data_IF_749828874659
#
_entry.id   IF_749828874659
#
_cell.length_a   1.000
_cell.length_b   1.000
_cell.length_c   1.000
_cell.angle_alpha   90.00
_cell.angle_beta   90.00
_cell.angle_gamma   90.00
#
_symmetry.space_group_name_H-M   'P 1'
#
loop_
_entity.id
_entity.type
_entity.pdbx_description
1 polymer ?
#
# COMPACT_ATOMS: atom_id res chain seq x y z
N UNK A 1 -38.33 18.99 -77.73
CA UNK A 1 -38.58 18.91 -75.87
C UNK A 1 -37.39 17.84 -76.03
N UNK A 2 -36.41 17.89 -75.17
CA UNK A 2 -36.28 19.05 -73.82
C UNK A 2 -34.67 19.10 -73.53
N UNK A 3 -34.46 20.22 -73.13
CA UNK A 3 -32.51 20.05 -72.84
C UNK A 3 -32.27 19.10 -71.57
N UNK A 4 -31.08 18.42 -72.05
CA UNK A 4 -30.11 17.52 -71.03
C UNK A 4 -29.89 18.73 -70.33
N UNK A 5 -29.98 19.20 -69.29
CA UNK A 5 -29.18 19.70 -68.03
C UNK A 5 -28.24 18.84 -67.67
N UNK A 6 -26.70 18.70 -67.24
CA UNK A 6 -25.43 18.00 -67.12
C UNK A 6 -25.67 18.15 -65.45
N UNK A 7 -26.40 17.87 -64.73
CA UNK A 7 -25.74 18.25 -62.96
C UNK A 7 -24.56 17.74 -62.51
N UNK A 8 -23.63 18.76 -62.81
CA UNK A 8 -22.02 18.63 -62.02
C UNK A 8 -22.48 18.41 -60.16
N UNK A 9 -22.76 17.36 -59.85
CA UNK A 9 -22.34 16.95 -58.30
C UNK A 9 -20.79 17.55 -58.09
N UNK A 10 -20.48 18.47 -57.80
CA UNK A 10 -19.49 18.99 -56.71
C UNK A 10 -19.30 18.59 -55.77
N UNK A 11 -19.34 17.28 -55.38
CA UNK A 11 -19.12 16.42 -54.27
C UNK A 11 -18.02 16.92 -53.20
N UNK A 12 -18.70 17.90 -51.93
CA UNK A 12 -18.14 18.92 -51.20
C UNK A 12 -17.08 17.95 -50.57
N UNK A 13 -16.42 16.80 -50.08
CA UNK A 13 -16.05 16.00 -49.40
C UNK A 13 -15.17 16.52 -48.63
N UNK A 14 -16.08 16.96 -47.87
CA UNK A 14 -15.55 17.68 -46.15
C UNK A 14 -14.95 16.35 -45.40
N UNK A 15 -13.41 16.17 -45.13
CA UNK A 15 -13.07 15.47 -44.64
C UNK A 15 -12.43 15.91 -43.09
N UNK A 16 -13.86 15.39 -42.33
CA UNK A 16 -13.73 15.56 -41.20
C UNK A 16 -12.86 14.36 -40.29
N UNK A 17 -11.37 15.39 -40.68
CA UNK A 17 -10.14 14.64 -39.99
C UNK A 17 -10.23 14.80 -38.31
N UNK A 18 -10.33 13.31 -37.68
CA UNK A 18 -10.09 13.66 -36.50
C UNK A 18 -8.72 14.28 -36.12
N UNK A 19 -8.61 15.32 -35.63
CA UNK A 19 -7.75 16.16 -35.24
C UNK A 19 -7.74 15.64 -33.56
N UNK A 20 -7.30 14.27 -33.39
CA UNK A 20 -6.74 13.60 -32.10
C UNK A 20 -6.00 14.64 -31.60
N UNK A 21 -6.74 14.51 -30.23
CA UNK A 21 -6.07 16.19 -29.61
C UNK A 21 -5.17 15.57 -28.83
N UNK A 22 -4.06 16.62 -29.43
CA UNK A 22 -2.46 16.35 -29.28
C UNK A 22 -2.53 16.85 -27.52
N UNK A 23 -1.98 15.74 -26.37
CA UNK A 23 -2.21 16.22 -25.09
C UNK A 23 -1.48 17.30 -24.49
N UNK A 24 -2.37 18.33 -24.14
CA UNK A 24 -1.84 19.80 -24.25
C UNK A 24 -1.14 19.50 -22.58
N UNK A 25 -0.48 20.37 -22.30
CA UNK A 25 -0.03 20.74 -20.68
C UNK A 25 -1.42 21.24 -20.18
N UNK A 26 -1.44 21.13 -18.49
CA UNK A 26 -2.00 21.41 -17.76
C UNK A 26 -2.51 22.53 -17.89
N UNK A 27 -4.00 22.62 -18.16
CA UNK A 27 -4.96 23.46 -18.08
C UNK A 27 -5.73 23.89 -16.81
N UNK A 28 -5.09 23.68 -15.88
CA UNK A 28 -5.96 23.70 -14.31
C UNK A 28 -7.05 23.12 -13.83
N UNK A 29 -7.42 22.47 -14.90
CA UNK A 29 -8.97 21.52 -14.96
C UNK A 29 -8.98 20.41 -14.06
N UNK A 30 -9.52 19.37 -13.56
CA UNK A 30 -10.10 18.03 -12.92
C UNK A 30 -10.80 17.34 -13.91
N UNK A 31 -9.40 16.29 -14.58
CA UNK A 31 -9.70 15.53 -15.31
C UNK A 31 -10.05 14.03 -14.39
N UNK A 32 -10.81 13.64 -14.69
CA UNK A 32 -11.93 12.33 -14.44
C UNK A 32 -11.93 11.08 -15.34
N UNK A 33 -11.20 9.80 -14.56
CA UNK A 33 -11.19 8.59 -15.06
C UNK A 33 -11.85 7.80 -14.48
N UNK A 34 -12.52 6.81 -15.00
CA UNK A 34 -13.50 5.53 -14.68
C UNK A 34 -12.76 4.57 -15.28
N UNK A 35 -11.93 4.12 -15.40
CA UNK A 35 -11.09 2.99 -16.38
C UNK A 35 -10.31 2.04 -15.39
N UNK A 36 -10.73 1.05 -16.09
CA UNK A 36 -10.47 -0.30 -14.77
C UNK A 36 -8.06 -0.06 -14.78
N UNK A 37 -7.59 0.80 -15.54
CA UNK A 37 -6.28 1.24 -16.02
C UNK A 37 -6.34 2.57 -17.05
N UNK A 38 -5.16 3.08 -16.22
CA UNK A 38 -4.67 4.31 -17.29
C UNK A 38 -3.54 5.30 -16.90
N UNK A 39 -3.10 6.14 -18.07
CA UNK A 39 -1.82 6.92 -17.38
C UNK A 39 -2.47 8.66 -17.25
N UNK A 40 -1.77 8.85 -16.19
CA UNK A 40 -1.82 10.27 -15.74
C UNK A 40 -0.15 11.11 -15.96
N UNK A 41 -0.55 12.02 -16.31
CA UNK A 41 0.44 13.18 -16.79
C UNK A 41 -0.10 14.81 -16.93
N UNK A 42 1.09 15.23 -16.37
CA UNK A 42 0.95 16.80 -16.41
C UNK A 42 1.07 17.53 -17.83
N UNK A 43 1.24 16.64 -18.58
CA UNK A 43 1.90 17.39 -20.55
C UNK A 43 1.71 16.07 -21.25
N UNK A 44 2.30 16.86 -22.60
CA UNK A 44 2.58 15.58 -23.94
C UNK A 44 4.39 15.41 -22.77
N UNK A 45 5.04 14.47 -23.56
CA UNK A 45 6.01 13.98 -23.29
C UNK A 45 7.33 14.86 -23.99
N UNK A 46 8.21 15.32 -22.98
CA UNK A 46 9.01 16.36 -23.64
C UNK A 46 8.82 17.97 -23.68
N UNK A 47 7.53 18.24 -22.65
CA UNK A 47 7.56 19.60 -22.60
C UNK A 47 7.54 19.71 -21.05
N UNK A 48 7.91 20.59 -20.27
CA UNK A 48 7.48 20.30 -18.69
C UNK A 48 5.99 21.48 -18.18
N UNK A 49 5.76 21.05 -17.23
CA UNK A 49 4.54 21.71 -17.17
C UNK A 49 4.71 23.03 -16.60
N UNK A 50 2.69 23.52 -16.90
CA UNK A 50 2.64 24.67 -16.53
C UNK A 50 2.81 25.36 -14.85
N UNK A 51 3.24 26.48 -14.90
CA UNK A 51 3.68 27.42 -13.84
C UNK A 51 2.02 27.61 -13.29
N UNK A 52 2.10 28.47 -11.75
CA UNK A 52 1.15 28.61 -11.15
C UNK A 52 0.31 27.54 -11.18
N UNK A 53 0.07 26.34 -11.50
CA UNK A 53 -0.95 25.44 -12.12
C UNK A 53 -1.54 24.79 -11.06
N UNK A 54 -2.84 23.97 -10.82
CA UNK A 54 -3.39 23.64 -9.72
C UNK A 54 -4.16 22.56 -10.53
N UNK A 55 -3.63 21.49 -10.89
CA UNK A 55 -3.91 20.41 -11.78
C UNK A 55 -4.55 18.87 -11.17
N UNK A 56 -5.46 18.53 -11.41
CA UNK A 56 -6.12 18.11 -10.56
C UNK A 56 -6.54 16.27 -11.11
N UNK A 57 -6.48 15.35 -11.03
CA UNK A 57 -6.51 14.06 -11.52
C UNK A 57 -7.41 13.39 -10.27
N UNK A 58 -8.97 12.88 -10.63
CA UNK A 58 -9.86 12.12 -10.05
C UNK A 58 -9.68 11.15 -10.39
N UNK A 59 -9.13 9.95 -10.05
CA UNK A 59 -9.58 8.24 -10.53
C UNK A 59 -10.38 7.79 -9.75
N UNK A 60 -12.11 7.21 -10.29
CA UNK A 60 -12.89 6.92 -9.38
C UNK A 60 -13.09 5.14 -9.93
N UNK A 61 -13.25 4.42 -8.78
CA UNK A 61 -13.71 3.02 -9.18
C UNK A 61 -15.38 3.01 -9.45
N UNK A 62 -15.66 1.64 -9.61
CA UNK A 62 -17.15 1.58 -9.87
C UNK A 62 -17.88 1.50 -8.10
N UNK A 63 -16.74 0.97 -7.33
CA UNK A 63 -17.21 0.90 -6.21
C UNK A 63 -16.75 1.28 -5.43
N UNK A 64 -16.67 1.52 -4.11
CA UNK A 64 -15.64 2.42 -2.81
C UNK A 64 -15.36 0.89 -2.38
N UNK A 65 -15.45 -0.29 -2.34
CA UNK A 65 -14.46 -1.22 -1.63
C UNK A 65 -13.27 -1.85 -2.79
N UNK A 66 -13.06 -0.93 -3.64
CA UNK A 66 -11.71 -0.92 -5.16
C UNK A 66 -10.87 -0.44 -4.13
N UNK A 67 -9.82 -1.03 -4.47
CA UNK A 67 -8.66 -0.56 -4.27
C UNK A 67 -8.07 -0.34 -5.46
N UNK A 68 -6.90 1.50 -5.58
CA UNK A 68 -6.81 2.30 -6.65
C UNK A 68 -5.21 2.38 -6.48
N UNK A 69 -4.26 1.20 -7.54
CA UNK A 69 -2.94 1.13 -6.97
C UNK A 69 -2.04 2.35 -7.99
N UNK A 70 -1.51 3.37 -7.82
CA UNK A 70 -0.99 4.58 -8.57
C UNK A 70 1.20 3.80 -8.39
N UNK A 71 1.29 4.43 -9.78
CA UNK A 71 2.72 3.62 -10.10
C UNK A 71 3.30 4.67 -10.64
N UNK A 72 4.67 5.51 -9.86
CA UNK A 72 5.24 6.57 -10.80
C UNK A 72 6.26 5.71 -11.74
N UNK A 73 6.69 6.54 -12.71
CA UNK A 73 6.95 6.27 -13.70
C UNK A 73 8.43 7.39 -14.40
N UNK A 74 8.19 8.53 -14.17
CA UNK A 74 9.00 9.75 -13.99
C UNK A 74 8.22 10.98 -13.08
N UNK A 75 9.64 11.36 -12.67
CA UNK A 75 9.00 12.77 -11.82
C UNK A 75 10.12 13.55 -11.80
N UNK A 76 10.03 14.99 -11.49
CA UNK A 76 10.75 15.87 -11.92
C UNK A 76 9.83 17.25 -11.53
N UNK A 77 9.50 17.57 -10.62
CA UNK A 77 9.21 18.65 -9.99
C UNK A 77 10.20 19.68 -9.31
N UNK A 78 10.00 20.98 -9.35
CA UNK A 78 11.06 21.77 -8.39
C UNK A 78 10.99 21.11 -6.80
N UNK A 79 12.19 21.01 -5.79
CA UNK A 79 12.47 20.10 -5.19
C UNK A 79 11.99 21.79 -4.03
N UNK A 80 10.47 21.14 -2.99
CA UNK A 80 10.47 22.06 -1.49
C UNK A 80 9.48 23.03 -2.30
N UNK A 81 9.38 23.21 -3.41
CA UNK A 81 8.34 23.92 -4.00
C UNK A 81 7.38 23.75 -4.76
N UNK A 82 7.58 22.99 -5.76
CA UNK A 82 6.43 22.12 -6.74
C UNK A 82 6.03 20.53 -6.49
N UNK A 83 4.68 20.19 -5.88
CA UNK A 83 4.34 19.34 -5.31
C UNK A 83 3.36 18.44 -6.09
N UNK A 84 3.47 17.08 -5.83
CA UNK A 84 2.83 15.77 -6.43
C UNK A 84 1.92 15.42 -5.06
N UNK A 85 0.63 15.88 -4.57
CA UNK A 85 -0.13 15.33 -3.69
C UNK A 85 -0.90 14.33 -3.90
N UNK A 86 -1.23 13.20 -3.20
CA UNK A 86 -1.93 12.29 -3.68
C UNK A 86 -3.16 11.53 -2.30
N UNK A 87 -4.70 12.00 -2.63
CA UNK A 87 -5.24 11.69 -1.57
C UNK A 87 -6.21 10.48 -1.79
N UNK A 88 -6.94 9.85 -0.88
CA UNK A 88 -7.77 8.36 -0.38
C UNK A 88 -9.01 8.93 -0.26
N UNK A 89 -9.61 9.37 -1.61
CA UNK A 89 -11.14 10.13 -1.71
C UNK A 89 -10.90 10.70 -2.78
N UNK A 90 -12.29 11.65 -3.18
CA UNK A 90 -12.27 12.72 -4.39
C UNK A 90 -12.03 14.03 -4.10
N UNK A 91 -11.74 14.36 -2.54
CA UNK A 91 -11.88 16.03 -2.32
C UNK A 91 -10.37 16.09 -1.22
N UNK A 92 -10.00 17.36 -1.28
CA UNK A 92 -8.64 17.76 -0.68
C UNK A 92 -9.34 17.35 1.26
N UNK A 93 -10.19 17.15 1.62
CA UNK A 93 -10.68 16.60 2.74
C UNK A 93 -10.73 15.40 3.01
N UNK A 94 -10.01 14.31 2.27
CA UNK A 94 -10.02 13.05 2.27
C UNK A 94 -8.36 12.27 3.20
N UNK A 95 -8.16 11.53 3.92
CA UNK A 95 -6.56 11.37 4.03
C UNK A 95 -5.62 11.45 2.83
N UNK A 96 -4.30 12.05 3.11
CA UNK A 96 -3.07 12.62 2.34
C UNK A 96 -2.39 11.10 2.84
N UNK A 97 -2.29 10.69 1.45
CA UNK A 97 -1.21 9.22 1.05
C UNK A 97 0.16 9.61 0.81
N UNK A 98 0.43 10.87 0.21
CA UNK A 98 1.56 11.36 -0.05
C UNK A 98 1.68 12.27 -0.73
N UNK A 99 2.95 13.24 -0.04
CA UNK A 99 3.19 14.55 -0.99
C UNK A 99 4.50 14.18 -0.93
N UNK A 100 5.06 14.39 -2.52
CA UNK A 100 6.22 14.52 -3.42
C UNK A 100 6.44 15.62 -3.73
N UNK A 101 8.13 16.12 -4.10
CA UNK A 101 8.56 16.80 -4.97
C UNK A 101 9.98 16.59 -5.39
N UNK A 102 10.84 17.21 -7.00
CA UNK A 102 12.40 16.84 -6.70
C UNK A 102 12.46 15.66 -8.02
N UNK A 103 13.19 14.94 -7.78
CA UNK A 103 13.54 13.70 -8.45
C UNK A 103 13.90 12.50 -7.81
N UNK A 104 13.17 12.75 -6.91
CA UNK A 104 13.03 11.09 -6.59
C UNK A 104 11.79 10.49 -6.61
N UNK A 105 12.33 8.53 -6.89
CA UNK A 105 11.35 7.81 -7.64
C UNK A 105 9.78 7.21 -6.76
N UNK A 106 8.77 7.98 -6.54
CA UNK A 106 8.10 7.77 -5.61
C UNK A 106 7.41 6.02 -5.63
N UNK A 107 7.23 5.85 -4.05
CA UNK A 107 6.82 3.98 -4.14
C UNK A 107 5.67 4.53 -4.20
N UNK A 108 4.98 2.90 -4.77
CA UNK A 108 3.87 2.77 -5.35
C UNK A 108 2.24 2.53 -4.18
N UNK A 109 1.89 3.63 -4.60
CA UNK A 109 1.02 4.16 -3.68
C UNK A 109 -0.69 3.65 -3.80
N UNK A 110 -1.01 3.17 -2.80
CA UNK A 110 -2.45 2.50 -2.71
C UNK A 110 -3.48 3.26 -2.22
N UNK A 111 -4.76 3.90 -2.63
CA UNK A 111 -6.35 4.51 -2.06
C UNK A 111 -7.18 3.13 -1.95
N UNK A 112 -7.86 3.09 -0.77
CA UNK A 112 -8.54 2.07 -0.34
C UNK A 112 -10.14 2.55 -0.47
N UNK A 113 -10.50 3.72 -0.81
CA UNK A 113 -11.76 4.24 -0.70
C UNK A 113 -12.71 3.94 -2.46
N UNK A 114 -11.87 3.37 -2.84
CA UNK A 114 -12.88 3.86 -4.29
C UNK A 114 -12.35 4.76 -4.85
N UNK A 115 -11.67 5.63 -4.53
CA UNK A 115 -11.38 7.08 -5.03
C UNK A 115 -10.12 7.32 -4.70
N UNK A 116 -9.15 8.36 -5.87
CA UNK A 116 -7.97 8.69 -5.50
C UNK A 116 -8.23 10.21 -6.48
N UNK A 117 -7.60 11.17 -5.39
CA UNK A 117 -7.54 12.78 -6.24
C UNK A 117 -5.94 12.75 -6.01
N UNK A 118 -5.60 13.21 -7.26
CA UNK A 118 -3.89 13.76 -7.33
C UNK A 118 -4.02 15.33 -7.86
N UNK A 119 -3.31 15.42 -6.89
CA UNK A 119 -3.13 17.14 -7.30
C UNK A 119 -1.72 17.64 -7.21
N UNK A 120 -0.85 18.37 -8.43
CA UNK A 120 0.05 18.45 -9.19
C UNK A 120 -0.22 20.05 -8.55
N UNK A 121 0.72 20.47 -7.62
CA UNK A 121 0.87 22.21 -7.25
C UNK A 121 2.05 22.65 -7.48
N UNK A 122 1.77 23.77 -8.19
CA UNK A 122 3.13 24.28 -8.68
C UNK A 122 3.23 26.00 -8.77
N UNK A 123 4.09 26.17 -8.22
CA UNK A 123 4.53 27.84 -8.08
C UNK A 123 4.01 29.08 -9.17
N UNK A 124 4.78 30.45 -9.08
CA UNK A 124 5.27 30.91 -9.82
C UNK A 124 5.93 30.69 -10.87
N UNK A 125 7.11 30.42 -10.65
CA UNK A 125 8.31 29.89 -11.12
C UNK A 125 9.13 28.80 -11.31
N UNK A 126 9.60 28.22 -10.89
CA UNK A 126 10.47 27.17 -11.96
C UNK A 126 9.80 25.87 -12.39
N UNK A 127 9.46 25.60 -14.03
CA UNK A 127 9.34 24.31 -14.21
C UNK A 127 10.12 23.21 -14.86
N UNK A 128 10.00 22.16 -14.44
CA UNK A 128 10.48 20.98 -14.84
C UNK A 128 9.75 20.02 -15.58
N UNK A 129 10.78 18.56 -15.63
CA UNK A 129 10.03 17.63 -16.16
C UNK A 129 8.79 17.23 -16.04
N UNK A 130 8.30 17.74 -15.13
CA UNK A 130 6.83 16.79 -14.86
C UNK A 130 6.67 15.53 -14.39
N UNK A 131 5.84 14.51 -14.73
CA UNK A 131 5.60 13.74 -13.75
C UNK A 131 4.37 12.71 -14.95
N UNK A 132 4.96 11.35 -14.59
CA UNK A 132 4.50 10.12 -15.62
C UNK A 132 4.02 8.81 -14.55
N UNK A 133 2.90 8.93 -14.39
CA UNK A 133 2.25 7.70 -13.75
C UNK A 133 1.01 7.39 -14.17
N UNK A 134 1.56 5.28 -14.09
CA UNK A 134 0.14 4.24 -14.35
C UNK A 134 -0.97 4.09 -13.28
N UNK A 135 -1.71 4.19 -13.72
CA UNK A 135 -2.93 3.82 -12.33
C UNK A 135 -3.43 2.35 -12.86
N UNK A 136 -3.88 1.56 -11.81
CA UNK A 136 -4.80 0.78 -11.67
C UNK A 136 -5.79 0.10 -10.59
N UNK A 137 -6.66 -0.42 -11.22
CA UNK A 137 -8.16 -0.51 -10.33
C UNK A 137 -8.31 -1.96 -9.89
N UNK A 138 -8.35 -2.54 -8.62
CA UNK A 138 -7.74 -3.95 -8.20
C UNK A 138 -9.52 -3.84 -7.35
N UNK A 139 -9.56 -5.35 -6.94
CA UNK A 139 -10.23 -5.45 -5.87
C UNK A 139 -9.74 -6.24 -4.58
N UNK A 140 -8.19 -6.20 -4.38
CA UNK A 140 -7.21 -6.57 -3.49
C UNK A 140 -6.39 -5.62 -3.90
N UNK A 141 -5.23 -4.82 -2.46
CA UNK A 141 -4.12 -4.27 -2.82
C UNK A 141 -3.03 -5.00 -3.95
N UNK A 142 -2.38 -4.65 -3.88
CA UNK A 142 -1.34 -4.93 -5.41
C UNK A 142 -1.86 -5.96 -6.14
N UNK A 143 -2.66 -6.31 -6.59
CA UNK A 143 -3.63 -7.48 -6.77
C UNK A 143 -3.09 -9.32 -6.23
N UNK A 144 -2.83 -8.83 -5.02
CA UNK A 144 -2.30 -9.91 -4.41
C UNK A 144 -0.47 -10.17 -4.76
N UNK A 145 -0.21 -9.34 -5.66
CA UNK A 145 1.29 -9.34 -6.15
C UNK A 145 1.28 -10.76 -7.73
N UNK A 146 0.14 -10.63 -8.55
CA UNK A 146 0.34 -11.75 -9.49
C UNK A 146 -0.03 -12.74 -9.00
N UNK A 147 -0.77 -12.87 -8.22
CA UNK A 147 -2.14 -14.44 -8.19
C UNK A 147 -1.13 -15.64 -8.13
N UNK A 148 0.56 -15.49 -8.02
CA UNK A 148 1.32 -16.32 -7.53
C UNK A 148 2.21 -16.29 -6.01
N UNK A 149 1.68 -14.93 -5.10
CA UNK A 149 2.25 -14.78 -4.02
C UNK A 149 0.89 -14.81 -3.35
N UNK A 150 -0.25 -14.68 -3.70
CA UNK A 150 -2.03 -14.95 -2.59
C UNK A 150 -2.50 -14.86 -3.59
N UNK A 151 -3.65 -15.04 -2.99
CA UNK A 151 -4.92 -14.79 -3.73
C UNK A 151 -6.36 -13.71 -3.23
N UNK A 152 -6.62 -12.82 -4.23
CA UNK A 152 -7.63 -12.16 -3.88
C UNK A 152 -9.40 -13.05 -3.23
N UNK A 153 -9.65 -12.47 -1.95
CA UNK A 153 -10.80 -13.18 -1.48
C UNK A 153 -11.40 -12.06 -0.70
N UNK A 154 -12.66 -11.92 -1.05
CA UNK A 154 -13.67 -10.66 -0.46
C UNK A 154 -12.81 -9.37 -0.11
N UNK A 155 -12.17 -9.17 -1.18
CA UNK A 155 -11.10 -7.22 -1.19
C UNK A 155 -10.08 -7.70 -0.32
N UNK A 156 -9.49 -9.34 0.39
CA UNK A 156 -8.38 -9.59 1.23
C UNK A 156 -7.34 -10.19 0.08
N UNK A 157 -6.19 -9.85 0.62
CA UNK A 157 -5.17 -10.87 0.45
C UNK A 157 -4.69 -11.92 1.20
N UNK A 158 -4.98 -13.32 0.63
CA UNK A 158 -4.56 -14.17 1.12
C UNK A 158 -3.14 -14.82 0.78
N UNK A 159 -2.14 -14.63 1.32
CA UNK A 159 -0.76 -15.25 0.60
C UNK A 159 -0.57 -16.24 1.04
N UNK A 160 0.61 -16.76 0.25
CA UNK A 160 0.93 -18.31 0.25
C UNK A 160 2.16 -18.59 0.01
N UNK A 161 2.73 -19.34 0.60
CA UNK A 161 4.20 -19.51 0.70
C UNK A 161 4.77 -18.99 1.77
N UNK A 162 5.94 -18.52 1.68
CA UNK A 162 6.74 -17.24 2.68
C UNK A 162 6.75 -15.50 2.52
N UNK A 163 5.56 -15.80 1.43
CA UNK A 163 5.23 -14.34 1.53
C UNK A 163 3.80 -13.62 2.52
N UNK A 164 3.72 -12.52 2.36
CA UNK A 164 2.70 -11.63 3.67
C UNK A 164 2.97 -9.92 3.20
N UNK A 165 2.00 -9.33 3.95
CA UNK A 165 2.02 -8.04 3.95
C UNK A 165 0.73 -8.24 3.28
N UNK A 166 0.22 -6.80 3.17
CA UNK A 166 -1.29 -6.83 2.78
C UNK A 166 -1.25 -6.90 1.29
N UNK A 167 -0.48 -6.96 0.43
CA UNK A 167 -0.58 -6.98 -0.87
C UNK A 167 0.12 -8.55 -1.22
N UNK A 168 0.85 -9.08 0.07
CA UNK A 168 1.67 -10.23 -0.91
C UNK A 168 3.14 -9.85 -1.24
N UNK A 169 3.45 -8.62 -1.18
CA UNK A 169 4.36 -8.32 -1.97
C UNK A 169 5.86 -8.91 -1.11
N UNK A 170 6.04 -8.80 0.00
CA UNK A 170 6.94 -9.17 0.69
C UNK A 170 7.25 -10.56 1.30
N UNK A 171 8.36 -10.71 1.40
CA UNK A 171 9.13 -12.17 2.25
C UNK A 171 8.62 -12.02 3.40
N UNK A 172 8.24 -13.06 4.22
CA UNK A 172 8.22 -12.89 5.51
C UNK A 172 9.43 -13.66 5.94
N UNK A 173 10.64 -14.57 5.78
CA UNK A 173 11.68 -14.38 6.23
C UNK A 173 12.82 -14.12 4.79
N UNK A 174 13.26 -12.96 4.86
CA UNK A 174 13.97 -12.00 3.73
C UNK A 174 15.59 -13.10 3.60
N UNK A 175 16.15 -12.62 2.66
CA UNK A 175 17.54 -13.71 2.96
C UNK A 175 17.74 -14.98 3.43
N UNK A 176 16.27 -15.39 3.66
CA UNK A 176 16.43 -16.65 5.28
C UNK A 176 17.00 -16.23 5.95
N UNK A 177 17.33 -15.27 7.06
CA UNK A 177 17.54 -14.61 7.74
C UNK A 177 18.96 -14.71 8.49
N UNK A 178 19.84 -14.77 6.86
CA UNK A 178 20.91 -15.13 6.73
C UNK A 178 21.67 -16.84 7.49
N UNK A 179 20.53 -17.64 7.34
CA UNK A 179 20.53 -18.71 8.16
C UNK A 179 22.48 -19.66 7.35
N UNK A 180 22.43 -19.24 6.07
CA UNK A 180 23.46 -19.44 5.69
C UNK A 180 25.13 -19.80 6.27
N UNK A 181 24.88 -18.45 6.86
CA UNK A 181 26.01 -17.38 7.28
C UNK A 181 25.92 -17.58 8.50
N UNK A 182 24.35 -18.51 9.34
CA UNK A 182 24.95 -18.24 11.13
C UNK A 182 23.86 -17.28 10.86
N UNK A 183 23.70 -16.16 10.60
CA UNK A 183 23.28 -15.06 10.94
C UNK A 183 21.84 -15.09 11.73
N UNK A 184 20.81 -15.85 11.59
CA UNK A 184 19.39 -16.46 12.33
C UNK A 184 18.61 -17.18 11.74
N UNK A 185 17.49 -17.75 12.31
CA UNK A 185 16.85 -18.42 11.61
C UNK A 185 15.22 -18.17 11.48
N UNK A 186 14.66 -18.34 10.48
CA UNK A 186 13.50 -18.04 10.24
C UNK A 186 12.14 -18.86 11.27
N UNK A 187 11.19 -18.48 11.76
CA UNK A 187 10.29 -19.02 12.65
C UNK A 187 8.86 -18.03 12.56
N UNK A 188 7.46 -19.37 12.09
CA UNK A 188 6.32 -18.49 12.14
C UNK A 188 6.09 -17.12 11.05
N UNK A 189 7.14 -17.17 10.29
CA UNK A 189 7.37 -16.35 9.21
C UNK A 189 8.05 -14.80 9.36
N UNK A 190 9.12 -15.09 11.14
CA UNK A 190 9.65 -14.07 11.21
C UNK A 190 11.21 -14.53 11.41
N UNK A 191 12.11 -13.35 11.56
CA UNK A 191 13.41 -13.74 11.49
C UNK A 191 13.72 -13.35 12.95
N UNK A 192 14.35 -14.29 13.53
CA UNK A 192 15.18 -14.45 14.91
C UNK A 192 16.43 -14.89 14.63
N UNK A 193 17.26 -13.55 15.22
CA UNK A 193 18.70 -13.23 15.11
C UNK A 193 19.59 -14.30 16.06
N UNK A 194 20.61 -14.07 15.61
CA UNK A 194 22.02 -14.99 16.55
C UNK A 194 22.20 -13.53 17.16
N UNK A 195 22.83 -13.87 18.31
CA UNK A 195 23.58 -12.64 19.29
C UNK A 195 24.12 -11.93 18.29
N UNK A 196 24.53 -10.33 18.52
CA UNK A 196 25.28 -9.53 17.98
C UNK A 196 24.58 -9.46 16.22
N UNK A 197 23.41 -9.95 15.96
CA UNK A 197 23.04 -9.48 14.69
C UNK A 197 21.43 -8.80 14.60
N UNK A 198 21.01 -8.39 13.94
CA UNK A 198 19.72 -7.62 14.01
C UNK A 198 19.05 -7.44 12.90
N UNK A 199 18.52 -6.60 12.62
CA UNK A 199 17.29 -6.33 11.65
C UNK A 199 16.40 -7.01 10.94
N UNK A 200 15.61 -7.22 10.05
CA UNK A 200 14.43 -8.08 9.35
C UNK A 200 14.94 -8.91 8.89
N UNK A 201 16.52 -9.36 7.99
CA UNK A 201 16.83 -10.41 7.51
C UNK A 201 17.82 -10.57 8.30
N UNK A 202 18.35 -10.48 9.66
CA UNK A 202 19.63 -10.56 10.28
C UNK A 202 20.98 -9.86 9.82
N UNK A 203 20.64 -9.13 8.85
CA UNK A 203 21.76 -8.71 8.03
C UNK A 203 22.52 -7.38 8.35
N UNK A 204 22.15 -6.70 9.83
CA UNK A 204 23.16 -5.73 10.80
C UNK A 204 23.78 -6.33 11.80
N UNK A 205 24.78 -5.95 11.83
CA UNK A 205 25.70 -6.83 13.36
C UNK A 205 26.08 -5.53 14.08
N UNK A 206 26.22 -5.74 15.21
CA UNK A 206 26.53 -5.14 16.31
C UNK A 206 28.19 -4.30 16.22
N UNK A 207 28.87 -5.02 15.36
CA UNK A 207 30.26 -4.47 14.94
C UNK A 207 30.20 -4.71 14.02
N UNK A 208 29.34 -3.73 12.57
CA UNK A 208 29.36 -3.82 11.82
C UNK A 208 30.30 -2.59 11.23
N UNK A 209 31.57 -3.24 10.75
CA UNK A 209 33.00 -2.21 10.03
C UNK A 209 32.52 -1.33 9.06
N UNK A 210 31.30 -1.37 8.53
CA UNK A 210 30.62 -0.73 7.44
C UNK A 210 30.42 0.44 7.70
N UNK A 211 29.92 1.49 8.33
CA UNK A 211 29.37 2.64 8.53
C UNK A 211 28.51 3.54 7.12
N UNK A 212 27.15 3.98 7.11
CA UNK A 212 27.24 4.78 6.23
C UNK A 212 26.17 4.19 5.54
N UNK A 213 25.96 2.61 6.27
CA UNK A 213 24.75 1.43 4.79
C UNK A 213 23.87 1.68 5.57
N UNK A 214 22.99 1.40 4.70
CA UNK A 214 21.43 1.27 5.11
C UNK A 214 20.39 -0.29 5.38
N UNK A 215 20.26 -0.75 6.84
CA UNK A 215 20.30 -2.08 7.18
C UNK A 215 18.47 -1.47 6.76
N UNK A 216 17.73 -2.95 6.52
CA UNK A 216 16.11 -2.97 7.22
C UNK A 216 16.01 -2.97 8.71
N UNK A 217 15.27 -2.46 9.45
CA UNK A 217 14.88 -2.64 10.63
C UNK A 217 13.82 -3.93 10.94
N UNK A 218 12.31 -3.15 10.35
CA UNK A 218 11.18 -3.65 9.66
C UNK A 218 10.31 -3.28 8.79
N UNK A 219 9.28 -3.43 8.61
CA UNK A 219 8.52 -2.58 7.28
C UNK A 219 7.32 -2.63 8.85
N UNK A 220 7.29 -1.32 7.93
CA UNK A 220 5.51 -0.13 8.77
C UNK A 220 4.63 -0.99 9.43
N UNK A 221 4.31 -2.28 8.68
CA UNK A 221 3.33 -2.88 9.03
C UNK A 221 3.88 -4.04 10.50
N UNK A 222 5.14 -3.73 10.77
CA UNK A 222 5.51 -5.14 11.85
C UNK A 222 6.62 -3.64 12.59
N UNK A 223 6.16 -2.65 13.30
CA UNK A 223 7.00 -1.79 13.57
C UNK A 223 6.28 -0.43 14.04
N UNK A 224 7.42 0.68 13.11
CA UNK A 224 7.25 2.13 13.22
C UNK A 224 6.67 2.62 12.24
N UNK A 225 5.20 2.98 12.30
CA UNK A 225 4.21 3.78 11.95
C UNK A 225 4.75 5.05 10.62
N UNK A 226 4.12 4.77 9.66
CA UNK A 226 4.67 6.06 8.81
C UNK A 226 4.92 7.37 9.69
N UNK A 227 5.82 7.96 9.34
CA UNK A 227 6.19 9.05 9.71
C UNK A 227 7.58 9.83 9.24
N UNK A 228 7.28 11.58 9.27
CA UNK A 228 7.89 12.68 9.13
C UNK A 228 8.66 13.28 10.10
N UNK A 229 9.86 13.96 10.23
CA UNK A 229 9.73 14.72 11.04
C UNK A 229 10.11 14.61 12.97
N UNK A 230 9.94 13.10 12.68
CA UNK A 230 10.04 12.29 14.11
C UNK A 230 11.48 12.49 14.78
N UNK A 231 11.91 12.47 16.23
CA UNK A 231 13.16 12.46 16.29
C UNK A 231 13.45 11.11 17.16
N UNK A 232 15.06 10.69 16.73
CA UNK A 232 15.59 9.84 17.26
C UNK A 232 16.99 9.86 18.03
N UNK A 233 17.02 8.83 18.79
CA UNK A 233 18.40 8.36 19.78
C UNK A 233 18.60 6.91 20.32
N UNK A 234 19.55 6.64 19.94
CA UNK A 234 20.00 5.49 20.16
C UNK A 234 20.79 4.98 21.80
N UNK A 235 20.42 4.71 22.30
CA UNK A 235 20.80 4.47 23.94
C UNK A 235 21.69 3.37 23.90
N UNK A 236 23.00 3.18 24.35
CA UNK A 236 23.46 2.54 24.74
C UNK A 236 23.83 1.18 25.79
N UNK A 237 23.30 1.80 27.26
CA UNK A 237 23.09 0.98 27.97
C UNK A 237 21.89 0.13 27.69
N UNK A 238 20.68 -0.33 27.00
CA UNK A 238 19.63 -0.53 26.62
C UNK A 238 20.04 -1.39 25.13
N UNK A 239 20.74 -1.38 24.16
CA UNK A 239 21.19 -1.38 23.34
C UNK A 239 19.85 -1.62 22.10
N UNK A 240 19.05 0.09 22.35
CA UNK A 240 17.80 0.33 21.68
C UNK A 240 17.72 1.37 20.87
N UNK A 241 17.53 1.41 20.14
CA UNK A 241 16.33 2.41 19.33
C UNK A 241 15.26 3.42 19.86
N UNK A 242 15.53 4.54 20.10
CA UNK A 242 13.79 5.41 20.73
C UNK A 242 13.57 6.17 19.74
N UNK A 243 12.31 6.23 19.04
CA UNK A 243 11.66 7.32 17.86
C UNK A 243 10.57 7.81 18.94
N UNK A 244 10.48 9.10 18.57
CA UNK A 244 9.49 10.34 19.59
C UNK A 244 8.70 10.59 18.43
N UNK A 245 7.43 11.02 18.32
CA UNK A 245 6.74 11.42 17.62
C UNK A 245 6.73 12.02 16.50
N UNK A 246 6.47 13.10 15.13
CA UNK A 246 6.27 13.17 14.05
C UNK A 246 5.02 13.84 13.26
N UNK A 247 4.94 13.28 11.94
CA UNK A 247 3.70 13.56 11.62
C UNK A 247 3.60 12.97 10.37
N UNK A 248 2.48 12.11 10.40
CA UNK A 248 1.76 10.91 9.22
C UNK A 248 1.40 11.59 7.85
N UNK A 249 1.44 12.87 7.17
CA UNK A 249 0.59 13.32 6.55
C UNK A 249 -0.62 13.68 6.98
N UNK A 250 -1.24 13.80 7.72
CA UNK A 250 -2.53 13.74 8.52
C UNK A 250 -2.85 14.48 10.13
N UNK A 251 -2.12 13.63 10.83
CA UNK A 251 -2.13 14.06 12.12
C UNK A 251 -0.04 14.07 13.16
N UNK A 252 0.03 14.84 13.66
CA UNK A 252 1.01 15.44 14.72
C UNK A 252 0.81 14.20 15.38
N UNK A 253 2.06 13.30 15.76
CA UNK A 253 1.99 12.15 16.46
C UNK A 253 3.25 12.46 17.79
N UNK A 254 2.38 11.82 18.94
CA UNK A 254 3.18 12.26 20.19
C UNK A 254 3.62 10.66 20.97
N UNK A 255 3.51 9.43 20.49
CA UNK A 255 3.73 8.81 20.69
C UNK A 255 5.66 8.16 20.78
N UNK A 256 5.72 7.11 21.70
CA UNK A 256 6.82 6.63 21.83
C UNK A 256 7.46 5.18 21.26
N UNK A 257 7.89 5.03 20.25
CA UNK A 257 8.41 3.84 19.94
C UNK A 257 9.82 3.56 19.65
N UNK A 258 10.05 2.36 20.32
CA UNK A 258 11.45 1.60 20.89
C UNK A 258 12.13 0.45 19.86
N UNK A 259 12.58 0.64 19.33
CA UNK A 259 13.25 -0.48 18.36
C UNK A 259 14.43 -1.41 19.43
N UNK A 260 14.25 -2.58 19.78
CA UNK A 260 15.41 -3.34 20.93
C UNK A 260 16.35 -4.02 19.51
N UNK A 261 17.68 -3.87 19.68
CA UNK A 261 18.41 -4.62 18.56
C UNK A 261 18.39 -6.25 19.07
N UNK A 262 18.86 -6.55 20.14
CA UNK A 262 18.35 -8.10 20.66
C UNK A 262 17.17 -8.80 20.38
N UNK A 263 16.54 -8.62 20.18
CA UNK A 263 15.05 -8.90 20.12
C UNK A 263 14.42 -9.06 18.29
N UNK A 264 15.57 -7.64 17.81
CA UNK A 264 15.24 -6.98 16.49
C UNK A 264 13.77 -6.91 16.17
N UNK A 265 13.11 -6.41 17.21
CA UNK A 265 11.67 -5.92 17.56
C UNK A 265 11.42 -4.89 17.92
N UNK A 266 9.83 -4.33 17.43
CA UNK A 266 9.42 -2.22 17.67
C UNK A 266 8.21 -2.66 19.18
N UNK A 267 8.82 -1.57 19.67
CA UNK A 267 7.44 -1.86 20.79
C UNK A 267 7.50 -0.56 21.49
N UNK A 268 6.12 -0.32 22.72
CA UNK A 268 5.65 0.98 22.56
C UNK A 268 6.43 1.52 24.21
N UNK A 269 5.98 2.35 24.15
CA UNK A 269 6.46 3.14 25.72
C UNK A 269 6.36 2.22 26.77
N UNK A 270 5.72 1.21 26.74
CA UNK A 270 5.24 -0.16 28.02
C UNK A 270 5.71 -1.16 27.73
N UNK A 271 6.22 -1.44 26.28
CA UNK A 271 7.28 -3.14 26.37
C UNK A 271 6.36 -4.10 25.41
N UNK A 272 5.07 -2.92 24.96
CA UNK A 272 3.99 -3.78 24.39
C UNK A 272 4.53 -4.25 22.52
N UNK A 273 4.66 -5.13 21.50
CA UNK A 273 5.38 -4.82 20.86
C UNK A 273 4.29 -4.69 19.78
N UNK A 274 4.84 -3.71 18.31
CA UNK A 274 4.41 -2.94 17.39
C UNK A 274 3.89 -3.82 16.24
N UNK A 275 4.32 -5.15 16.23
CA UNK A 275 3.60 -5.95 15.45
C UNK A 275 2.29 -5.83 15.35
N UNK A 276 1.43 -5.18 13.47
CA UNK A 276 0.43 -4.85 13.69
C UNK A 276 -0.59 -6.02 13.15
N UNK A 277 -0.42 -7.36 14.11
CA UNK A 277 -0.46 -8.66 14.52
C UNK A 277 -0.77 -9.37 16.03
N UNK A 278 -1.64 -8.77 16.61
CA UNK A 278 -2.04 -9.59 17.79
C UNK A 278 -2.70 -10.79 17.85
N UNK A 279 -3.14 -10.99 16.27
CA UNK A 279 -4.36 -12.28 15.70
C UNK A 279 -3.44 -13.46 14.99
N UNK A 280 -1.44 -13.72 15.32
CA UNK A 280 -1.18 -14.99 15.10
C UNK A 280 -2.51 -16.01 15.06
N UNK A 281 -3.69 -15.59 15.63
CA UNK A 281 -4.59 -16.16 15.55
C UNK A 281 -5.57 -15.23 14.83
N UNK A 282 -5.71 -14.98 13.75
CA UNK A 282 -6.99 -14.23 12.79
C UNK A 282 -8.04 -15.20 13.00
N UNK A 283 -9.53 -14.27 13.75
CA UNK A 283 -10.65 -15.28 14.15
C UNK A 283 -10.99 -15.40 12.78
N UNK A 284 -10.92 -16.61 12.23
CA UNK A 284 -10.88 -17.12 10.65
C UNK A 284 -12.46 -16.50 10.54
N UNK A 285 -12.23 -15.59 9.73
CA UNK A 285 -13.94 -14.90 9.33
C UNK A 285 -14.57 -15.79 8.75
N UNK A 286 -16.00 -15.88 9.39
CA UNK A 286 -16.75 -17.15 8.40
C UNK A 286 -17.26 -17.13 7.31
N UNK A 287 -17.12 -15.45 6.73
CA UNK A 287 -17.15 -15.22 5.72
C UNK A 287 -16.50 -15.70 4.55
N UNK A 288 -15.36 -14.87 4.77
CA UNK A 288 -13.66 -15.28 3.70
C UNK A 288 -13.62 -17.11 3.52
N UNK A 289 -13.67 -17.87 5.08
CA UNK A 289 -13.92 -18.80 4.64
C UNK A 289 -15.19 -19.55 4.25
N UNK A 290 -16.07 -19.03 4.26
CA UNK A 290 -17.17 -19.82 3.33
C UNK A 290 -16.99 -19.51 2.14
N UNK A 291 -16.39 -18.39 1.59
CA UNK A 291 -16.23 -17.86 0.09
C UNK A 291 -15.48 -18.58 0.02
N UNK A 292 -13.87 -18.89 0.60
CA UNK A 292 -12.53 -19.78 0.11
C UNK A 292 -13.40 -21.30 -0.02
N UNK A 293 -14.07 -21.95 0.73
CA UNK A 293 -15.17 -22.99 0.93
C UNK A 293 -15.97 -23.30 -0.03
N UNK A 294 -16.59 -22.13 -0.75
CA UNK A 294 -17.27 -22.20 -1.41
C UNK A 294 -16.68 -22.19 -3.19
N UNK A 295 -15.74 -21.73 -3.44
CA UNK A 295 -14.86 -21.72 -4.64
C UNK A 295 -13.98 -22.81 -4.58
N UNK A 296 -14.09 -23.93 -3.24
CA UNK A 296 -13.16 -24.93 -3.70
C UNK A 296 -14.03 -26.22 -4.00
N UNK A 297 -14.60 -26.09 -5.57
CA UNK A 297 -14.28 -26.72 -6.70
C UNK A 297 -13.54 -27.85 -6.43
N UNK A 298 -13.56 -28.68 -7.98
CA UNK A 298 -12.47 -30.00 -8.05
C UNK A 298 -11.13 -29.32 -8.24
N UNK A 299 -10.81 -27.92 -8.47
CA UNK A 299 -9.42 -27.37 -8.11
C UNK A 299 -8.85 -27.02 -6.84
N UNK A 300 -9.99 -26.69 -6.01
CA UNK A 300 -9.60 -26.51 -4.78
C UNK A 300 -9.29 -28.32 -3.68
N UNK A 301 -9.72 -29.40 -4.30
CA UNK A 301 -9.49 -30.48 -3.88
C UNK A 301 -8.15 -31.04 -3.60
N UNK A 302 -7.57 -30.51 -4.90
CA UNK A 302 -5.96 -30.59 -5.61
C UNK A 302 -4.71 -29.38 -4.56
N UNK A 303 -5.62 -28.17 -5.22
CA UNK A 303 -4.83 -26.98 -4.00
C UNK A 303 -4.63 -26.90 -2.78
N UNK A 304 -5.34 -27.45 -1.91
CA UNK A 304 -5.38 -27.17 -0.69
C UNK A 304 -5.90 -28.76 0.15
N UNK A 305 -5.79 -29.52 -0.46
CA UNK A 305 -6.26 -31.22 0.38
C UNK A 305 -7.29 -31.51 0.72
N UNK A 306 -8.11 -30.50 0.64
CA UNK A 306 -9.66 -30.39 0.99
C UNK A 306 -10.48 -31.26 0.34
N UNK A 307 -10.21 -32.80 0.22
CA UNK A 307 -11.16 -33.35 -0.38
C UNK A 307 -12.94 -33.41 0.45
N UNK A 308 -13.79 -33.70 -0.64
CA UNK A 308 -15.12 -33.66 -0.25
C UNK A 308 -15.24 -34.43 0.92
N UNK A 309 -14.95 -35.78 1.14
CA UNK A 309 -15.01 -36.86 2.40
C UNK A 309 -14.19 -36.52 3.46
N UNK A 310 -13.18 -35.50 3.76
CA UNK A 310 -12.32 -35.22 4.73
C UNK A 310 -13.17 -34.23 6.03
N UNK A 311 -13.12 -34.73 7.00
CA UNK A 311 -13.26 -34.81 8.26
C UNK A 311 -12.96 -33.09 8.44
N UNK A 312 -12.08 -32.47 7.87
CA UNK A 312 -11.42 -31.45 8.04
C UNK A 312 -12.32 -29.99 7.68
N UNK A 313 -12.87 -30.93 6.21
CA UNK A 313 -13.01 -29.82 5.58
C UNK A 313 -14.76 -29.63 5.81
N UNK A 314 -15.02 -30.40 6.29
CA UNK A 314 -16.49 -30.40 7.07
C UNK A 314 -16.43 -29.66 8.55
N UNK A 315 -15.28 -30.03 8.90
CA UNK A 315 -15.17 -29.18 10.30
C UNK A 315 -15.03 -27.58 9.59
N UNK A 316 -14.37 -26.93 9.32
CA UNK A 316 -14.18 -25.90 8.45
C UNK A 316 -15.33 -25.19 8.03
N UNK A 317 -16.60 -26.03 7.47
CA UNK A 317 -17.76 -25.62 6.93
C UNK A 317 -18.45 -25.16 8.06
N UNK A 318 -18.91 -26.42 9.32
CA UNK A 318 -19.71 -25.75 10.86
C UNK A 318 -18.97 -24.54 11.19
N UNK A 319 -17.37 -24.22 11.37
CA UNK A 319 -17.27 -22.86 11.72
C UNK A 319 -17.74 -21.76 10.61
N UNK A 320 -17.48 -22.11 9.46
CA UNK A 320 -18.69 -20.57 8.74
C UNK A 320 -19.41 -20.30 8.58
N UNK A 321 -20.46 -21.64 9.04
CA UNK A 321 -22.07 -21.84 9.03
C UNK A 321 -21.92 -21.25 10.36
N UNK A 322 -21.30 -20.82 11.02
CA UNK A 322 -21.59 -20.35 11.99
C UNK A 322 -22.33 -21.51 13.27
N UNK A 323 -22.50 -22.13 13.54
CA UNK A 323 -23.12 -23.37 13.48
C UNK A 323 -22.89 -23.78 15.20
N UNK A 324 -21.79 -23.57 15.90
CA UNK A 324 -21.18 -24.54 16.57
C UNK A 324 -20.77 -24.27 17.94
N UNK A 325 -19.76 -23.02 18.05
CA UNK A 325 -19.57 -22.14 19.17
C UNK A 325 -20.40 -21.68 19.99
N UNK A 326 -21.69 -21.84 20.20
CA UNK A 326 -22.84 -21.13 20.86
C UNK A 326 -21.84 -21.48 22.39
N UNK A 327 -20.59 -21.81 23.15
CA UNK A 327 -20.36 -21.99 24.30
C UNK A 327 -20.87 -21.47 25.37
N UNK A 328 -21.42 -21.47 26.01
CA UNK A 328 -22.51 -21.03 27.40
C UNK A 328 -21.11 -20.48 28.16
N UNK A 329 -21.11 -19.23 28.31
CA UNK A 329 -20.91 -18.48 29.69
C UNK A 329 -22.09 -17.32 29.85
N UNK A 330 -22.82 -17.73 31.09
CA UNK A 330 -23.84 -16.95 31.73
C UNK A 330 -23.90 -16.45 32.50
N UNK A 331 -24.97 -15.18 33.27
CA UNK A 331 -24.87 -14.45 34.43
C UNK A 331 -23.50 -13.67 34.59
N UNK A 332 -23.86 -12.60 34.48
CA UNK A 332 -24.90 -11.50 35.57
C UNK A 332 -24.78 -9.81 34.51
N UNK A 333 -25.86 -9.32 34.74
CA UNK A 333 -26.76 -8.52 34.03
C UNK A 333 -26.35 -7.32 35.29
N UNK A 334 -25.85 -5.79 34.29
CA UNK A 334 -25.59 -4.82 34.82
C UNK A 334 -25.73 -3.31 33.81
N UNK A 335 -26.78 -2.82 34.10
CA UNK A 335 -26.54 -1.94 32.68
C UNK A 335 -25.68 -0.74 32.54
N UNK A 336 -25.44 -0.49 30.93
CA UNK A 336 -25.27 0.87 30.18
C UNK A 336 -24.64 2.17 30.86
N UNK A 337 -23.90 2.67 30.13
CA UNK A 337 -24.41 3.17 28.58
C UNK A 337 -22.65 3.58 27.67
N UNK A 338 -22.81 3.18 26.54
CA UNK A 338 -22.75 4.06 25.05
C UNK A 338 -21.27 4.70 24.80
N UNK A 339 -20.80 4.49 23.80
CA UNK A 339 -19.79 5.04 23.34
C UNK A 339 -19.52 4.24 22.01
N UNK A 340 -19.97 4.15 20.55
CA UNK A 340 -18.80 4.70 19.86
C UNK A 340 -17.83 4.61 19.07
N UNK A 341 -18.04 3.28 18.32
CA UNK A 341 -17.02 3.47 17.08
C UNK A 341 -15.85 3.95 16.83
N UNK A 342 -14.77 3.16 16.66
CA UNK A 342 -14.16 3.14 15.03
C UNK A 342 -12.79 1.89 15.04
N UNK A 343 -12.47 1.33 13.74
CA UNK A 343 -11.69 0.46 13.44
C UNK A 343 -10.91 0.92 12.22
N UNK A 344 -10.23 0.94 11.98
CA UNK A 344 -8.99 0.29 11.31
C UNK A 344 -8.84 -0.13 9.38
N UNK A 345 -8.49 0.24 8.49
CA UNK A 345 -6.88 0.85 8.23
C UNK A 345 -7.04 0.37 6.53
N UNK A 346 -5.87 0.69 5.90
CA UNK A 346 -4.35 0.83 5.81
C UNK A 346 -4.05 1.11 4.50
N UNK A 347 -2.63 1.57 4.35
CA UNK A 347 -2.28 1.98 3.55
C UNK A 347 -0.65 2.45 3.41
N UNK A 348 0.24 2.51 2.88
CA UNK A 348 1.73 2.90 3.25
C UNK A 348 2.89 2.42 2.11
N UNK A 349 3.89 3.08 1.98
CA UNK A 349 5.67 2.50 2.23
C UNK A 349 6.00 3.41 2.36
N UNK A 350 7.01 3.31 3.35
CA UNK A 350 8.54 3.77 3.14
C UNK A 350 9.56 2.52 4.82
N UNK A 351 11.17 2.68 4.85
CA UNK A 351 11.59 2.11 5.91
C UNK A 351 12.37 2.85 7.10
N UNK A 352 12.30 1.90 7.81
CA UNK A 352 13.36 2.21 9.34
C UNK A 352 14.82 2.10 8.45
N UNK A 353 15.78 2.93 8.79
CA UNK A 353 16.50 3.40 7.96
C UNK A 353 18.05 3.90 9.15
N UNK A 354 18.82 3.27 9.55
CA UNK A 354 20.22 4.68 10.08
C UNK A 354 21.63 4.12 9.47
N UNK A 355 21.98 5.22 9.86
CA UNK A 355 23.19 5.71 9.49
C UNK A 355 24.08 5.83 11.26
N UNK A 356 25.21 5.33 11.28
CA UNK A 356 26.37 5.35 12.09
C UNK A 356 27.47 6.19 12.14
N UNK A 357 27.27 7.19 12.56
CA UNK A 357 28.13 8.22 12.15
C UNK A 357 29.61 7.33 13.47
N UNK A 358 30.80 7.76 12.84
CA UNK A 358 31.87 7.65 13.63
C UNK A 358 32.15 8.64 14.74
#
# INVERSE_FOLDING_TARGET
>A
MGPHIFLLFVGLTISLGDAALQPAPCDKSRKVFTEGWGVITDGPFGSNYTQDSHCEWLIKANNTHKYITLSFQSMGTECSYDYVFVYDGDSFSAPLLGSFSGKTDPQNITASSGSMLILLYSDTNYVLDGFRAEYSVTSCPGNCTHQSQGMCVVNTCVCEGDWGGKDCARRLCPEDCGATQGRGSCHLGHCRCSPGYSGQSCSLHRMDPSGNRWHWLSHSESGLSPRSAHTAVYHDETDSLYVFGGYNLNQVLGDLSVYRFETSRWEDEKGVLLDDDSSTLVPLDPHILATVLGQVGVAGEERWGLHKSSFFRNLLFSIADNSTLSIRHQVGDSQRPSARTSREAVGSVNSAKIEHSS
#
